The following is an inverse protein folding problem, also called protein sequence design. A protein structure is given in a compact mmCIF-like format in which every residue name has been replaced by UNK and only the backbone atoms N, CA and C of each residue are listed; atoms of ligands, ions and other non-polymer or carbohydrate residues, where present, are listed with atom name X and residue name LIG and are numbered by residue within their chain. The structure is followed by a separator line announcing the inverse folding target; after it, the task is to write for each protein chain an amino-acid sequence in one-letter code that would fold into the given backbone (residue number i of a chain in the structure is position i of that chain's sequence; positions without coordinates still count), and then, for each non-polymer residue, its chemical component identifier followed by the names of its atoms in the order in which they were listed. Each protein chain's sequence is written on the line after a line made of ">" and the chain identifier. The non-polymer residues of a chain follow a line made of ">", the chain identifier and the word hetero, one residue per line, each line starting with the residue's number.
data_IF_269283533334
#
_entry.id   IF_269283533334
#
_cell.length_a   1.000
_cell.length_b   1.000
_cell.length_c   1.000
_cell.angle_alpha   90.00
_cell.angle_beta   90.00
_cell.angle_gamma   90.00
#
_symmetry.space_group_name_H-M   'P 1'
#
loop_
_entity.id
_entity.type
_entity.pdbx_description
1 polymer ?
#
# COMPACT_ATOMS: atom_id res chain seq x y z
N UNK A 1 9.56 12.91 -35.74
CA UNK A 1 9.90 12.79 -34.04
C UNK A 1 9.48 11.99 -33.50
N UNK A 2 9.88 11.00 -32.49
CA UNK A 2 9.63 10.19 -31.73
C UNK A 2 8.27 11.05 -30.95
N UNK A 3 7.22 10.09 -31.32
CA UNK A 3 6.12 9.92 -29.87
C UNK A 3 6.95 9.24 -28.60
N UNK A 4 7.59 10.08 -27.75
CA UNK A 4 8.00 9.08 -26.45
C UNK A 4 6.74 8.64 -25.76
N UNK A 5 5.70 7.83 -26.20
CA UNK A 5 4.87 7.38 -25.26
C UNK A 5 5.58 6.55 -23.60
N UNK A 6 6.15 7.61 -23.00
CA UNK A 6 6.42 7.54 -21.63
C UNK A 6 5.10 7.82 -20.69
N UNK A 7 4.19 7.15 -21.20
CA UNK A 7 2.87 7.34 -20.52
C UNK A 7 1.75 6.31 -20.27
N UNK A 8 2.61 4.91 -20.93
CA UNK A 8 1.97 3.62 -20.94
C UNK A 8 2.95 2.29 -19.66
N UNK A 9 2.97 3.41 -19.31
CA UNK A 9 3.19 2.10 -17.59
C UNK A 9 2.95 2.88 -16.30
N UNK A 10 1.89 3.71 -16.33
CA UNK A 10 1.20 3.71 -15.49
C UNK A 10 0.18 2.72 -15.32
N UNK A 11 0.64 1.81 -15.04
CA UNK A 11 -0.03 0.96 -13.59
C UNK A 11 -0.15 1.94 -12.25
N UNK A 12 -1.03 1.86 -12.07
CA UNK A 12 -1.73 3.14 -10.56
C UNK A 12 -0.87 1.99 -9.58
N UNK A 13 0.43 2.99 -9.46
CA UNK A 13 1.29 2.24 -8.22
C UNK A 13 0.65 2.04 -7.32
N UNK A 14 0.48 1.02 -7.15
CA UNK A 14 -0.54 0.75 -5.76
C UNK A 14 -0.29 1.17 -4.48
N UNK A 15 1.11 1.80 -4.34
CA UNK A 15 1.39 2.10 -3.07
C UNK A 15 0.84 3.77 -2.96
N UNK A 16 0.41 4.35 -4.11
CA UNK A 16 -0.79 5.81 -4.37
C UNK A 16 -2.00 5.12 -3.88
N UNK A 17 -2.63 3.69 -4.36
CA UNK A 17 -4.14 4.06 -3.61
C UNK A 17 -4.53 4.13 -2.49
N UNK A 18 -5.55 5.13 -2.31
CA UNK A 18 -6.11 5.19 -0.99
C UNK A 18 -6.31 3.98 -0.57
N UNK A 19 -6.99 2.88 -0.96
CA UNK A 19 -7.52 1.72 -0.34
C UNK A 19 -6.68 1.07 -0.36
N UNK A 20 -5.23 0.58 -0.85
CA UNK A 20 -3.80 0.28 -0.49
C UNK A 20 -3.38 0.64 0.57
N UNK A 21 -3.56 1.83 0.93
CA UNK A 21 -2.77 3.00 1.61
C UNK A 21 -3.26 2.29 3.08
N UNK A 22 -4.63 2.15 3.40
CA UNK A 22 -5.71 2.18 4.33
C UNK A 22 -5.47 0.68 4.88
N UNK A 23 -5.78 -0.37 3.85
CA UNK A 23 -5.66 -1.37 4.35
C UNK A 23 -4.40 -2.19 5.11
N UNK A 24 -3.31 -1.30 4.23
CA UNK A 24 -2.18 -1.77 4.60
C UNK A 24 -1.82 -1.01 5.60
N UNK A 25 -2.10 0.21 5.98
CA UNK A 25 -1.68 0.54 7.76
C UNK A 25 -2.35 0.39 8.78
N UNK A 26 -3.32 -0.39 8.83
CA UNK A 26 -4.21 -1.14 9.33
C UNK A 26 -3.52 -2.54 9.69
N UNK A 27 -3.04 -3.37 8.76
CA UNK A 27 -2.43 -4.26 8.88
C UNK A 27 -0.73 -3.96 9.78
N UNK A 28 -0.28 -3.05 9.64
CA UNK A 28 1.35 -2.92 9.87
C UNK A 28 0.80 -2.39 11.50
N UNK A 29 -0.51 -1.42 11.89
CA UNK A 29 -0.14 -1.20 13.34
C UNK A 29 0.84 -0.85 13.78
N UNK A 30 1.22 -1.26 15.25
CA UNK A 30 2.26 -0.44 16.27
C UNK A 30 3.80 -1.11 15.58
N UNK A 31 4.06 -1.27 14.33
CA UNK A 31 4.87 -1.63 13.55
C UNK A 31 5.40 -0.37 12.80
N UNK A 32 4.50 0.43 12.60
CA UNK A 32 4.48 1.40 12.35
C UNK A 32 6.10 2.61 12.20
N UNK A 33 6.26 2.32 13.32
CA UNK A 33 7.39 3.29 13.54
C UNK A 33 8.80 2.88 12.89
N UNK A 34 8.72 1.26 13.44
CA UNK A 34 9.68 0.40 13.05
C UNK A 34 10.17 0.47 11.50
N UNK A 35 8.78 0.01 10.49
CA UNK A 35 8.79 0.12 8.96
C UNK A 35 8.96 1.32 8.75
N UNK A 36 8.85 2.81 9.04
CA UNK A 36 9.34 4.13 8.90
C UNK A 36 10.60 4.19 9.12
N UNK A 37 11.26 3.86 9.90
CA UNK A 37 12.67 3.86 9.92
C UNK A 37 13.71 2.97 8.94
N UNK A 38 13.02 1.77 8.78
CA UNK A 38 13.46 0.81 7.34
C UNK A 38 13.29 1.29 6.12
N UNK A 39 11.85 2.13 5.83
CA UNK A 39 12.23 3.06 4.77
C UNK A 39 13.11 4.08 4.82
N UNK A 40 13.73 4.40 5.70
CA UNK A 40 14.59 5.88 5.68
C UNK A 40 13.76 6.73 5.78
N UNK A 41 13.03 6.69 6.77
CA UNK A 41 12.15 8.04 7.14
C UNK A 41 13.17 8.67 8.45
N UNK A 42 13.11 10.05 8.14
CA UNK A 42 13.94 10.48 9.42
C UNK A 42 13.02 10.50 11.32
N UNK A 43 13.86 10.34 11.95
CA UNK A 43 13.17 10.02 13.17
C UNK A 43 12.16 11.26 13.86
N UNK A 44 12.34 12.57 13.68
CA UNK A 44 12.05 13.94 13.21
C UNK A 44 10.81 13.64 12.96
N UNK A 45 10.18 13.13 12.06
CA UNK A 45 9.45 12.97 10.90
C UNK A 45 8.17 11.89 11.23
N UNK A 46 9.02 10.80 11.68
CA UNK A 46 8.45 10.12 12.67
C UNK A 46 7.73 10.55 14.13
N UNK A 47 8.70 11.31 15.09
CA UNK A 47 7.60 12.03 16.14
C UNK A 47 6.92 13.01 15.51
N UNK A 48 6.81 13.87 14.84
CA UNK A 48 5.93 14.69 14.41
C UNK A 48 4.79 13.78 14.03
N UNK A 49 4.96 12.65 13.37
CA UNK A 49 3.44 11.79 12.90
C UNK A 49 3.04 11.42 14.22
N UNK A 50 3.79 10.86 14.89
CA UNK A 50 3.22 10.72 16.66
C UNK A 50 2.50 11.35 17.28
N UNK A 51 3.08 12.82 17.34
CA UNK A 51 1.97 13.77 17.81
C UNK A 51 1.22 14.23 17.06
N UNK A 52 0.92 14.23 15.20
CA UNK A 52 -0.13 14.40 15.01
C UNK A 52 -1.49 13.70 15.15
N UNK A 53 -0.88 12.28 15.38
CA UNK A 53 -2.21 11.12 15.36
C UNK A 53 -2.11 10.44 16.53
N UNK A 54 -3.29 10.08 17.15
CA UNK A 54 -3.43 9.36 18.37
C UNK A 54 -3.51 8.11 18.18
N UNK A 55 -4.16 7.26 16.54
CA UNK A 55 -4.51 6.44 16.68
C UNK A 55 -3.15 5.37 15.52
N UNK A 56 -3.08 4.33 15.81
CA UNK A 56 -2.04 3.92 15.90
C UNK A 56 -1.82 3.56 14.08
N UNK A 57 -3.55 3.44 13.35
CA UNK A 57 -3.51 3.02 11.85
C UNK A 57 -3.42 4.40 11.47
N UNK A 58 -4.07 5.42 11.77
CA UNK A 58 -3.53 6.87 11.44
C UNK A 58 -2.18 7.20 11.41
N UNK A 59 -1.65 6.82 12.58
CA UNK A 59 -0.06 7.23 12.50
C UNK A 59 0.91 6.34 11.06
N UNK A 60 0.81 4.98 11.26
CA UNK A 60 1.11 4.04 9.85
C UNK A 60 0.53 4.64 8.61
N UNK A 61 -0.72 5.41 8.80
CA UNK A 61 -1.12 5.88 7.34
C UNK A 61 -0.24 6.64 7.05
N UNK A 62 0.14 8.25 7.87
CA UNK A 62 1.08 8.63 7.70
C UNK A 62 2.65 8.90 7.54
N UNK A 63 3.04 7.74 8.14
CA UNK A 63 4.30 7.23 7.87
C UNK A 63 4.39 6.95 6.69
N UNK A 64 3.31 6.11 5.90
CA UNK A 64 3.34 5.11 4.67
C UNK A 64 3.36 6.62 3.71
N UNK A 65 2.18 7.56 3.96
CA UNK A 65 2.13 8.41 2.93
C UNK A 65 3.47 9.57 2.94
N UNK A 66 3.79 9.43 3.89
CA UNK A 66 5.64 10.42 4.04
C UNK A 66 6.63 9.76 3.50
N UNK A 67 6.33 8.55 2.87
CA UNK A 67 7.46 7.67 2.66
C UNK A 67 7.27 8.15 1.20
N UNK A 68 5.97 7.85 0.62
CA UNK A 68 5.94 7.64 -0.86
C UNK A 68 5.77 9.13 -1.16
N UNK A 69 6.10 10.34 -0.73
CA UNK A 69 5.69 11.83 -0.85
C UNK A 69 7.48 12.15 -0.63
N UNK A 70 8.17 11.54 0.18
CA UNK A 70 9.84 11.91 0.18
C UNK A 70 10.31 11.16 -0.51
N UNK A 71 10.50 9.57 -1.02
CA UNK A 71 10.89 8.97 -1.94
C UNK A 71 10.29 9.54 -3.54
N UNK A 72 11.07 9.48 -4.61
CA UNK A 72 11.59 10.00 -5.70
C UNK A 72 10.68 9.18 -6.37
N UNK A 73 10.89 7.67 -6.05
CA UNK A 73 10.44 6.30 -7.04
C UNK A 73 10.01 4.91 -6.05
N UNK A 74 9.11 5.30 -5.36
CA UNK A 74 8.73 4.09 -4.41
C UNK A 74 8.79 2.68 -4.67
N UNK A 75 9.49 1.67 -4.74
CA UNK A 75 8.54 0.94 -5.14
C UNK A 75 8.14 -0.65 -4.23
N UNK A 76 7.60 -1.24 -4.86
CA UNK A 76 6.51 -2.12 -4.01
C UNK A 76 7.91 -3.17 -3.32
N UNK A 77 8.89 -3.19 -4.70
CA UNK A 77 10.41 -4.08 -4.08
C UNK A 77 10.92 -3.37 -2.69
N UNK A 78 10.89 -2.16 -2.87
CA UNK A 78 11.36 -1.72 -1.78
C UNK A 78 10.56 -1.90 -0.16
N UNK A 79 9.27 -1.41 -0.55
CA UNK A 79 8.66 -1.79 0.43
C UNK A 79 8.64 -3.48 1.36
N UNK A 80 8.52 -4.54 -0.02
CA UNK A 80 8.66 -5.98 0.71
C UNK A 80 10.21 -5.80 0.98
N UNK A 81 11.29 -5.41 0.77
CA UNK A 81 12.71 -5.29 1.38
C UNK A 81 12.61 -5.40 2.71
N UNK A 82 12.14 -4.21 3.07
CA UNK A 82 11.71 -3.00 4.28
C UNK A 82 11.22 -3.94 5.61
N UNK A 83 9.69 -5.32 4.81
CA UNK A 83 9.05 -5.81 5.64
C UNK A 83 9.89 -7.37 5.49
N UNK A 84 10.44 -7.91 4.58
CA UNK A 84 11.43 -8.72 4.90
C UNK A 84 12.27 -8.70 6.21
N UNK A 85 13.49 -7.46 6.14
CA UNK A 85 14.12 -7.46 7.11
C UNK A 85 13.39 -6.96 8.73
N UNK A 86 12.25 -6.60 8.85
CA UNK A 86 11.46 -7.04 9.70
C UNK A 86 10.62 -8.06 9.95
N UNK A 87 10.99 -9.11 9.20
CA UNK A 87 10.13 -10.43 9.60
C UNK A 87 9.20 -10.63 9.57
N UNK A 88 8.30 -9.38 8.54
CA UNK A 88 6.76 -8.93 8.62
C UNK A 88 6.20 -9.97 7.22
N UNK A 89 6.45 -10.94 7.36
CA UNK A 89 6.08 -11.98 5.99
C UNK A 89 4.51 -12.00 5.31
N UNK A 90 4.16 -12.09 6.63
CA UNK A 90 2.52 -12.15 6.55
C UNK A 90 1.98 -10.74 5.67
N UNK A 91 2.80 -9.69 6.20
CA UNK A 91 2.47 -8.16 5.41
C UNK A 91 2.82 -8.07 3.58
N UNK A 92 3.71 -8.86 3.61
CA UNK A 92 4.63 -9.33 2.18
C UNK A 92 3.46 -10.01 1.45
N UNK A 93 2.62 -10.75 2.26
CA UNK A 93 1.42 -11.82 1.38
C UNK A 93 0.13 -11.00 1.67
N UNK A 94 -0.21 -10.11 2.05
CA UNK A 94 -1.18 -9.34 2.16
C UNK A 94 -1.39 -8.31 0.59
N UNK A 95 0.50 -8.01 0.54
CA UNK A 95 0.69 -6.87 -0.50
C UNK A 95 0.69 -8.29 -1.57
N UNK A 96 1.06 -9.19 -1.97
CA UNK A 96 0.53 -9.60 -3.01
C UNK A 96 -0.38 -10.33 -3.20
N UNK A 97 -1.51 -10.52 -2.39
CA UNK A 97 -2.62 -10.62 -2.76
C UNK A 97 -3.72 -9.55 -3.09
N UNK A 98 -3.07 -8.75 -2.37
CA UNK A 98 -4.04 -7.20 -3.51
C UNK A 98 -3.55 -6.72 -4.77
N UNK A 99 -2.08 -6.91 -5.00
CA UNK A 99 -1.79 -7.13 -6.33
C UNK A 99 -2.56 -7.76 -7.24
N UNK A 100 -2.53 -9.10 -7.48
CA UNK A 100 -3.49 -10.02 -7.79
C UNK A 100 -4.79 -9.66 -7.83
N UNK A 101 -5.44 -9.65 -7.12
CA UNK A 101 -7.00 -8.98 -7.39
C UNK A 101 -6.74 -8.07 -7.61
N UNK A 102 -6.13 -6.79 -8.01
CA UNK A 102 -6.48 -5.66 -9.05
C UNK A 102 -5.93 -5.88 -10.48
N UNK A 103 -5.31 -6.66 -10.51
CA UNK A 103 -4.71 -7.30 -12.09
C UNK A 103 -5.71 -8.43 -12.63
N UNK A 104 -7.00 -8.69 -11.88
CA UNK A 104 -7.67 -9.49 -12.79
C UNK A 104 -9.05 -8.47 -13.78
N UNK A 105 -9.03 -9.05 -14.94
CA UNK A 105 -9.89 -8.63 -15.54
C UNK A 105 -11.27 -9.61 -14.71
N UNK A 106 -12.57 -8.58 -14.23
CA UNK A 106 -13.55 -9.86 -13.72
C UNK A 106 -13.72 -10.35 -15.08
N UNK A 107 -13.67 -11.50 -15.13
CA UNK A 107 -14.61 -11.98 -16.05
C UNK A 107 -15.76 -12.86 -15.20
N UNK A 108 -16.91 -12.38 -15.15
CA UNK A 108 -18.36 -13.15 -14.91
C UNK A 108 -18.33 -14.01 -13.75
N UNK A 109 -19.13 -13.46 -13.44
CA UNK A 109 -20.72 -14.20 -13.30
C UNK A 109 -22.41 -13.39 -12.30
N UNK A 110 -22.47 -12.85 -13.02
CA UNK A 110 -24.03 -12.86 -13.07
C UNK A 110 -24.70 -13.83 -12.37
N UNK A 111 -24.64 -13.63 -11.43
CA UNK A 111 -25.91 -15.01 -10.58
C UNK A 111 -27.54 -14.16 -10.62
N UNK A 112 -28.24 -14.30 -12.27
CA UNK A 112 -29.44 -14.17 -11.92
C UNK A 112 -30.40 -14.41 -10.49
N UNK A 113 -31.09 -14.12 -9.99
CA UNK A 113 -32.29 -14.47 -8.75
C UNK A 113 -33.45 -14.56 -10.05
N UNK A 114 -33.39 -15.30 -10.67
CA UNK A 114 -34.69 -15.71 -11.47
C UNK A 114 -35.76 -16.44 -10.17
N UNK A 115 -36.35 -15.66 -9.98
CA UNK A 115 -37.51 -16.23 -9.07
C UNK A 115 -38.72 -16.60 -10.17
N UNK A 116 -38.96 -17.83 -10.44
CA UNK A 116 -39.74 -18.57 -11.27
C UNK A 116 -40.20 -19.29 -9.73
N UNK A 117 -41.82 -19.65 -9.45
CA UNK A 117 -42.54 -19.83 -8.43
C UNK A 117 -44.12 -19.41 -8.49
N UNK A 118 -44.84 -20.53 -9.20
CA UNK A 118 -46.07 -20.88 -8.53
C UNK A 118 -47.07 -19.56 -8.62
#
# INVERSE_FOLDING_TARGET
>A
MAQTNTYAKKHENILYSQEFKLYFSESVGVDWRTLGRRLNIEDNCLEMIDEDNNKTEDKAYSMFTTWTRMNDNPTVKELKKALRNMKRIDLIRKIDEFTKTSSSPESSTRTSFKKDNY
#
